data_IF_716213677797
#
_entry.id   IF_716213677797
#
_cell.length_a   1.000
_cell.length_b   1.000
_cell.length_c   1.000
_cell.angle_alpha   90.00
_cell.angle_beta   90.00
_cell.angle_gamma   90.00
#
_symmetry.space_group_name_H-M   'P 1'
#
loop_
_entity.id
_entity.type
_entity.pdbx_description
1 polymer ?
#
# COMPACT_ATOMS: atom_id res chain seq x y z
N UNK A 1 4.53 15.38 -6.45
CA UNK A 1 4.43 13.56 -6.89
C UNK A 1 5.92 12.73 -6.26
N UNK A 2 5.66 12.16 -6.02
CA UNK A 2 6.87 11.10 -5.33
C UNK A 2 8.20 10.30 -6.19
N UNK A 3 9.24 11.38 -6.68
CA UNK A 3 9.92 10.93 -7.69
C UNK A 3 10.94 10.75 -7.08
N UNK A 4 11.12 9.75 -6.03
CA UNK A 4 12.46 9.34 -5.39
C UNK A 4 12.07 7.90 -4.40
N UNK A 5 11.30 7.64 -3.63
CA UNK A 5 11.06 6.57 -2.57
C UNK A 5 9.45 6.73 -2.65
N UNK A 6 9.22 5.08 -2.55
CA UNK A 6 7.89 4.73 -2.74
C UNK A 6 7.46 4.92 -4.04
N UNK A 7 8.11 5.15 -5.37
CA UNK A 7 7.23 4.18 -6.76
C UNK A 7 8.01 2.78 -6.15
N UNK A 8 5.85 1.84 -7.09
CA UNK A 8 5.99 0.89 -6.90
C UNK A 8 6.70 0.60 -8.23
N UNK A 9 7.36 -0.68 -8.88
CA UNK A 9 8.15 -0.64 -9.92
C UNK A 9 6.74 -2.08 -10.42
N UNK A 10 7.35 -2.73 -11.74
CA UNK A 10 6.30 -3.76 -12.11
C UNK A 10 5.66 -4.81 -10.95
N UNK A 11 4.17 -5.33 -11.03
CA UNK A 11 4.22 -6.06 -9.93
C UNK A 11 3.80 -5.69 -8.87
N UNK A 12 4.53 -4.55 -7.82
CA UNK A 12 4.67 -4.70 -6.84
C UNK A 12 3.42 -4.24 -6.14
N UNK A 13 3.42 -4.31 -5.31
CA UNK A 13 1.99 -3.60 -3.97
C UNK A 13 2.13 -3.02 -3.17
N UNK A 14 1.12 -1.52 -2.82
CA UNK A 14 1.42 -0.79 -1.72
C UNK A 14 -0.11 -1.07 -1.31
N UNK A 15 0.23 -0.84 0.19
CA UNK A 15 -1.51 -0.40 0.93
C UNK A 15 -1.14 0.97 1.51
N UNK A 16 -1.74 1.47 1.40
CA UNK A 16 -2.28 3.43 1.18
C UNK A 16 -3.24 3.54 2.44
N UNK A 17 -2.90 4.71 2.97
CA UNK A 17 -4.00 5.56 3.54
C UNK A 17 -4.88 6.94 2.62
N UNK A 18 -4.30 6.91 1.37
CA UNK A 18 -5.05 7.93 0.82
C UNK A 18 -6.35 7.31 0.06
N UNK A 19 -6.56 8.15 -0.66
CA UNK A 19 -8.00 8.21 -1.33
C UNK A 19 -8.30 7.52 -2.71
N UNK A 20 -7.25 7.13 -3.16
CA UNK A 20 -7.19 6.82 -4.69
C UNK A 20 -6.04 6.00 -4.97
N UNK A 21 -6.69 5.13 -6.03
CA UNK A 21 -5.86 3.53 -6.49
C UNK A 21 -6.07 3.45 -7.66
N UNK A 22 -6.02 4.35 -8.58
CA UNK A 22 -6.61 4.53 -10.18
C UNK A 22 -4.83 3.66 -10.71
N UNK A 23 -4.99 3.10 -12.06
CA UNK A 23 -3.71 2.35 -12.59
C UNK A 23 -2.96 3.57 -12.27
N UNK A 24 -1.19 2.88 -12.32
CA UNK A 24 -0.36 3.69 -12.20
C UNK A 24 -0.20 4.57 -11.57
N UNK A 25 -0.88 4.89 -10.20
CA UNK A 25 -1.15 6.42 -9.28
C UNK A 25 0.00 6.31 -8.54
N UNK A 26 0.76 5.26 -8.40
CA UNK A 26 1.66 5.08 -7.08
C UNK A 26 3.22 4.51 -7.57
N UNK A 27 3.08 4.38 -9.73
CA UNK A 27 4.30 3.78 -10.08
C UNK A 27 3.73 3.22 -11.31
N UNK A 28 4.99 1.67 -11.55
CA UNK A 28 3.94 1.23 -12.80
C UNK A 28 2.42 0.74 -13.04
N UNK A 29 2.23 0.94 -14.14
CA UNK A 29 0.87 0.50 -14.59
C UNK A 29 0.39 -0.47 -14.27
N UNK A 30 1.05 -1.49 -14.11
CA UNK A 30 1.33 -3.30 -13.23
C UNK A 30 1.04 -3.19 -11.77
N UNK A 31 1.54 -2.15 -11.31
CA UNK A 31 1.47 -2.06 -9.82
C UNK A 31 -0.11 -1.68 -9.46
N UNK A 32 -0.03 -2.64 -8.21
CA UNK A 32 -1.48 -2.65 -7.04
C UNK A 32 -1.68 -1.46 -6.09
N UNK A 33 -2.52 -0.90 -5.90
CA UNK A 33 -2.84 -0.21 -4.91
C UNK A 33 -3.75 -0.44 -3.89
N UNK A 34 -3.87 -0.32 -2.74
CA UNK A 34 -5.08 -1.06 -1.93
C UNK A 34 -5.25 -0.16 -0.94
N UNK A 35 -6.13 0.55 -0.64
CA UNK A 35 -6.85 1.47 0.26
C UNK A 35 -7.22 1.03 1.35
N UNK A 36 -6.87 1.47 2.90
CA UNK A 36 -6.72 1.18 4.33
C UNK A 36 -6.86 2.42 4.99
N UNK A 37 -7.37 2.23 5.89
CA UNK A 37 -7.53 3.17 7.24
C UNK A 37 -6.10 2.81 7.81
N UNK A 38 -5.06 3.69 8.87
CA UNK A 38 -4.29 3.82 9.32
C UNK A 38 -3.99 2.76 10.28
N UNK A 39 -4.95 2.29 10.70
CA UNK A 39 -4.92 1.04 11.61
C UNK A 39 -4.65 -0.43 11.02
N UNK A 40 -5.13 -0.44 9.74
CA UNK A 40 -4.97 -2.14 9.15
C UNK A 40 -3.32 -1.73 8.55
N UNK A 41 -3.09 -0.31 7.79
CA UNK A 41 -1.64 -0.21 7.21
C UNK A 41 -0.42 -0.50 8.35
N UNK A 42 -0.73 0.20 9.76
CA UNK A 42 0.39 -0.14 10.01
C UNK A 42 0.40 -1.72 10.72
N UNK A 43 -0.46 -2.47 10.90
CA UNK A 43 -0.83 -3.85 11.02
C UNK A 43 -0.23 -4.76 10.14
N UNK A 44 -0.64 -4.29 8.75
CA UNK A 44 0.00 -4.67 7.68
C UNK A 44 1.33 -4.88 7.35
N UNK A 45 2.10 -3.94 7.53
CA UNK A 45 3.70 -3.58 7.54
C UNK A 45 3.83 -4.11 8.80
N UNK A 46 3.45 -4.52 9.52
CA UNK A 46 4.50 -5.45 11.00
C UNK A 46 4.38 -6.60 10.10
N UNK A 47 3.09 -7.24 9.80
CA UNK A 47 3.00 -8.66 9.39
C UNK A 47 3.41 -8.91 7.55
N UNK A 48 3.65 -8.46 6.97
CA UNK A 48 4.45 -8.12 5.84
C UNK A 48 3.54 -8.91 4.55
N UNK A 49 1.43 -8.48 4.99
CA UNK A 49 0.36 -9.34 4.36
C UNK A 49 -0.18 -8.33 5.17
N UNK A 50 -1.85 -7.97 3.87
CA UNK A 50 -2.94 -7.56 4.28
C UNK A 50 -3.44 -8.06 5.74
N UNK A 51 -3.14 -7.54 6.72
CA UNK A 51 -3.89 -8.22 7.95
C UNK A 51 -4.51 -7.06 8.98
N UNK A 52 -5.88 -8.04 10.06
CA UNK A 52 -6.12 -7.66 10.87
C UNK A 52 -5.40 -6.82 12.13
N UNK A 53 -5.50 -5.50 12.96
CA UNK A 53 -5.28 -5.22 13.70
C UNK A 53 -4.71 -5.67 15.03
N UNK A 54 -5.54 -6.57 15.05
CA UNK A 54 -5.54 -7.54 16.39
C UNK A 54 -4.75 -8.67 16.26
N UNK A 55 -4.17 -8.90 14.99
CA UNK A 55 -3.42 -9.94 14.64
C UNK A 55 -1.61 -9.92 15.32
N UNK A 56 -1.39 -8.35 15.75
CA UNK A 56 -0.25 -7.62 16.08
C UNK A 56 -0.18 -6.90 17.53
N UNK A 57 -1.26 -7.55 18.44
CA UNK A 57 -1.41 -7.26 19.88
C UNK A 57 -1.21 -8.09 20.49
#
# INVERSE_FOLDING_TARGET
>A
LGGHMGILAKGERALSTTNRNFVGRMGHPESEVYLSNPAVAAASAVLGRIGHPQEVK
#
